data_IF_833693551453
#
_entry.id   IF_833693551453
#
_cell.length_a   1.000
_cell.length_b   1.000
_cell.length_c   1.000
_cell.angle_alpha   90.00
_cell.angle_beta   90.00
_cell.angle_gamma   90.00
#
_symmetry.space_group_name_H-M   'P 1'
#
loop_
_entity.id
_entity.type
_entity.pdbx_description
1 polymer ?
#
# COMPACT_ATOMS: atom_id res chain seq x y z
N UNK A 1 -5.74 -1.86 -10.50
CA UNK A 1 -4.58 -1.18 -10.31
C UNK A 1 -5.18 -0.36 -9.25
N UNK A 2 -4.71 0.10 -8.03
CA UNK A 2 -5.67 0.83 -7.10
C UNK A 2 -4.36 2.33 -6.94
N UNK A 3 -4.95 3.30 -8.86
CA UNK A 3 -4.70 4.49 -8.67
C UNK A 3 -4.45 5.46 -7.58
N UNK A 4 -5.32 5.81 -6.78
CA UNK A 4 -4.77 6.32 -5.40
C UNK A 4 -3.88 5.89 -4.72
N UNK A 5 -3.33 4.19 -4.38
CA UNK A 5 -2.50 4.19 -3.52
C UNK A 5 -1.18 4.25 -4.50
N UNK A 6 -0.87 4.63 -5.82
CA UNK A 6 0.05 4.84 -6.64
C UNK A 6 0.19 6.24 -6.04
N UNK A 7 -0.75 6.97 -6.24
CA UNK A 7 -0.80 8.73 -6.04
C UNK A 7 0.05 8.87 -4.78
N UNK A 8 -0.66 8.27 -3.80
CA UNK A 8 -0.36 8.33 -2.45
C UNK A 8 0.96 8.50 -1.98
N UNK A 9 1.55 7.13 -2.92
CA UNK A 9 2.61 6.84 -2.66
C UNK A 9 3.76 7.91 -3.52
N UNK A 10 3.33 8.34 -4.60
CA UNK A 10 4.01 9.07 -5.35
C UNK A 10 4.37 10.52 -5.01
N UNK A 11 3.13 10.94 -4.22
CA UNK A 11 2.62 12.13 -3.32
C UNK A 11 3.88 12.43 -2.53
N UNK A 12 4.04 11.42 -2.10
CA UNK A 12 5.22 10.80 -0.54
C UNK A 12 6.64 10.63 -1.30
N UNK A 13 6.69 10.67 -2.59
CA UNK A 13 8.11 10.02 -3.31
C UNK A 13 8.54 9.03 -2.57
N UNK A 14 7.76 8.07 -2.59
CA UNK A 14 8.43 6.84 -2.11
C UNK A 14 8.32 5.79 -2.92
N UNK A 15 9.40 4.94 -2.88
CA UNK A 15 9.37 3.65 -4.01
C UNK A 15 8.62 2.44 -2.86
N UNK A 16 7.85 1.78 -4.39
CA UNK A 16 7.21 0.33 -3.54
C UNK A 16 8.40 -0.40 -2.58
N UNK A 17 9.63 -0.44 -2.72
CA UNK A 17 10.29 -0.84 -2.20
C UNK A 17 10.41 -0.10 -0.33
N UNK A 18 10.83 1.36 -0.55
CA UNK A 18 10.59 1.67 0.82
C UNK A 18 9.19 1.24 1.67
N UNK A 19 7.90 1.52 0.83
CA UNK A 19 6.77 1.40 1.61
C UNK A 19 6.63 -0.32 1.88
N UNK A 20 7.26 -1.56 0.84
CA UNK A 20 7.31 -2.70 1.15
C UNK A 20 8.13 -2.95 2.61
N UNK A 21 9.02 -2.57 3.00
CA UNK A 21 10.21 -2.48 4.07
C UNK A 21 9.56 -1.67 5.15
N UNK A 22 8.96 -0.73 5.22
CA UNK A 22 7.99 0.16 6.17
C UNK A 22 7.06 -0.81 6.51
N UNK A 23 6.18 -1.32 5.87
CA UNK A 23 5.24 -2.50 5.94
C UNK A 23 5.21 -3.87 6.36
N UNK A 24 6.64 -4.11 6.41
CA UNK A 24 7.26 -5.87 6.72
C UNK A 24 6.55 -6.95 5.78
N UNK A 25 6.38 -6.03 4.53
CA UNK A 25 6.31 -7.07 3.46
C UNK A 25 7.32 -7.08 2.25
N UNK A 26 7.41 -8.17 0.94
CA UNK A 26 7.67 -8.10 -0.01
C UNK A 26 7.62 -7.23 -0.69
N UNK A 27 8.68 -6.56 -1.53
CA UNK A 27 8.55 -5.75 -2.59
C UNK A 27 7.35 -6.04 -3.47
N UNK A 28 7.48 -7.13 -3.91
CA UNK A 28 6.43 -8.28 -4.32
C UNK A 28 4.87 -7.71 -4.41
N UNK A 29 4.78 -8.37 -2.65
CA UNK A 29 3.66 -8.20 -2.45
C UNK A 29 2.78 -6.65 -2.49
N UNK A 30 3.79 -5.46 -2.55
CA UNK A 30 3.33 -4.48 -2.29
C UNK A 30 2.79 -4.39 -3.77
N UNK A 31 3.58 -4.39 -4.82
CA UNK A 31 3.13 -3.97 -6.37
C UNK A 31 2.18 -5.44 -6.77
N UNK A 32 2.10 -6.18 -6.03
CA UNK A 32 0.48 -7.12 -6.05
C UNK A 32 -0.59 -6.17 -5.76
N UNK A 33 -0.20 -5.21 -4.52
CA UNK A 33 -1.38 -4.50 -3.75
C UNK A 33 -1.64 -3.44 -4.78
N UNK A 34 -0.60 -2.95 -5.07
CA UNK A 34 -1.00 -1.51 -5.89
C UNK A 34 -1.31 -1.84 -7.61
N UNK A 35 -1.07 -3.32 -7.95
CA UNK A 35 -1.70 -3.44 -8.84
C UNK A 35 -3.78 -3.73 -8.91
N UNK A 36 -3.23 -3.63 -7.43
CA UNK A 36 -4.98 -4.97 -7.74
C UNK A 36 -4.77 -6.20 -7.95
N UNK A 37 -4.35 -6.78 -7.75
CA UNK A 37 -3.62 -8.18 -7.64
C UNK A 37 -4.32 -9.17 -6.89
N UNK A 38 -3.85 -8.35 -6.05
CA UNK A 38 -4.06 -8.80 -4.62
C UNK A 38 -4.67 -8.04 -3.07
N UNK A 39 -5.16 -8.48 -2.64
CA UNK A 39 -5.95 -7.29 -1.12
C UNK A 39 -4.88 -7.69 -0.01
N UNK A 40 -4.26 -6.76 0.56
CA UNK A 40 -3.67 -6.96 1.57
C UNK A 40 -4.77 -7.49 3.05
N UNK A 41 -3.86 -8.15 4.01
CA UNK A 41 -4.66 -8.54 4.85
C UNK A 41 -4.55 -7.18 5.86
N UNK A 42 -5.76 -7.13 7.14
CA UNK A 42 -5.60 -5.99 8.32
C UNK A 42 -4.59 -5.32 8.71
N UNK A 43 -3.84 -6.31 8.82
CA UNK A 43 -2.08 -5.85 9.76
C UNK A 43 -1.40 -5.24 8.82
N UNK A 44 -1.52 -5.79 7.25
CA UNK A 44 -0.92 -5.42 5.88
C UNK A 44 -1.64 -3.83 5.49
N UNK A 45 -2.53 -3.96 5.83
CA UNK A 45 -2.97 -2.63 5.08
C UNK A 45 -3.40 -1.32 6.20
N UNK A 46 -3.20 -1.95 7.66
CA UNK A 46 -2.69 -0.71 8.58
C UNK A 46 -0.98 -0.42 8.71
N UNK A 47 -0.58 -1.80 8.26
CA UNK A 47 1.00 -0.65 7.87
C UNK A 47 1.33 0.19 6.46
N UNK A 48 0.61 -0.23 5.55
CA UNK A 48 0.22 0.95 4.08
C UNK A 48 0.27 1.86 4.63
N UNK A 49 -0.78 1.91 5.37
CA UNK A 49 -2.01 3.28 5.72
C UNK A 49 -1.00 4.03 6.68
N UNK A 50 -0.39 3.45 7.35
CA UNK A 50 0.79 4.50 8.53
C UNK A 50 1.81 4.97 7.80
N UNK A 51 2.28 4.01 6.81
CA UNK A 51 3.15 5.02 6.10
C UNK A 51 2.98 5.94 4.75
N UNK A 52 1.61 5.67 4.25
CA UNK A 52 1.10 6.37 3.40
C UNK A 52 -0.03 7.66 3.78
N UNK A 53 0.11 7.48 5.30
CA UNK A 53 -1.03 8.25 6.16
C UNK A 53 -2.39 8.69 5.84
N UNK A 54 -3.05 7.65 5.60
CA UNK A 54 -4.32 7.25 4.91
C UNK A 54 -4.93 6.00 5.75
N UNK A 55 -6.28 6.20 5.51
CA UNK A 55 -7.25 5.30 6.23
C UNK A 55 -6.85 3.93 5.97
N UNK A 56 -6.60 3.04 6.89
CA UNK A 56 -6.97 1.69 5.80
C UNK A 56 -8.01 1.37 5.58
N UNK A 57 -9.18 1.34 5.83
CA UNK A 57 -10.20 0.85 5.21
C UNK A 57 -10.25 1.19 4.15
N UNK A 58 -10.02 2.21 3.40
CA UNK A 58 -10.14 2.31 2.20
C UNK A 58 -9.49 1.17 1.24
N UNK A 59 -8.85 0.01 2.08
CA UNK A 59 -8.75 -1.00 0.88
C UNK A 59 -9.55 -2.28 0.69
N UNK A 60 -10.70 -2.00 1.32
CA UNK A 60 -12.07 -2.57 2.03
C UNK A 60 -13.72 -1.96 1.44
N UNK A 61 -13.20 -1.01 1.15
CA UNK A 61 -14.07 0.30 0.43
C UNK A 61 -14.40 0.22 -0.96
N UNK A 62 -15.49 -0.46 -1.08
CA UNK A 62 -15.44 -0.79 -2.96
C UNK A 62 -15.96 0.65 -3.70
#
# INVERSE_FOLDING_TARGET
MRFWLLEKRKNKEKTQNYVAYKARISRSMYAMIESSERNPSVPVAKNIAKVLNFDWTLFFEE
#
